data_IF_035414320456
#
_entry.id   IF_035414320456
#
_cell.length_a   1.000
_cell.length_b   1.000
_cell.length_c   1.000
_cell.angle_alpha   90.00
_cell.angle_beta   90.00
_cell.angle_gamma   90.00
#
_symmetry.space_group_name_H-M   'P 1'
#
loop_
_entity.id
_entity.type
_entity.pdbx_description
1 polymer ?
#
# COMPACT_ATOMS: atom_id res chain seq x y z
N UNK A 1 -1.23 22.73 1.51
CA UNK A 1 -0.47 23.12 1.95
C UNK A 1 -0.25 22.12 3.52
N UNK A 2 -1.35 22.45 4.00
CA UNK A 2 -0.86 21.55 5.41
C UNK A 2 -1.07 20.04 5.63
N UNK A 3 -1.79 19.45 4.46
CA UNK A 3 -1.71 18.30 4.26
C UNK A 3 -0.54 17.61 4.07
N UNK A 4 0.40 18.05 2.87
CA UNK A 4 1.55 17.68 2.61
C UNK A 4 2.68 17.90 3.51
N UNK A 5 2.68 18.55 4.96
CA UNK A 5 3.25 18.83 5.55
C UNK A 5 2.89 17.69 6.71
N UNK A 6 2.11 17.48 6.82
CA UNK A 6 1.32 16.30 7.53
C UNK A 6 2.08 14.90 7.42
N UNK A 7 2.24 14.72 6.06
CA UNK A 7 2.32 13.71 5.34
C UNK A 7 3.56 13.50 5.73
N UNK A 8 4.74 14.54 5.34
CA UNK A 8 6.20 14.40 5.62
C UNK A 8 6.20 14.17 7.17
N UNK A 9 5.79 14.26 8.20
CA UNK A 9 5.61 14.10 9.82
C UNK A 9 5.27 12.89 10.00
N UNK A 10 4.11 12.55 9.29
CA UNK A 10 3.79 10.87 9.98
C UNK A 10 3.45 10.04 8.67
N UNK A 11 3.49 8.74 8.66
CA UNK A 11 2.51 8.44 7.35
C UNK A 11 1.55 7.76 7.03
N UNK A 12 0.42 8.80 8.02
CA UNK A 12 -0.60 7.99 7.94
C UNK A 12 -1.59 9.70 7.94
N UNK A 13 -2.65 9.70 7.40
CA UNK A 13 -3.16 10.97 7.32
C UNK A 13 -5.16 10.61 7.61
N UNK A 14 -5.37 10.73 8.59
CA UNK A 14 -7.31 10.55 8.49
C UNK A 14 -7.78 11.96 7.80
N UNK A 15 -8.49 11.59 6.65
CA UNK A 15 -9.26 12.11 6.14
C UNK A 15 -11.17 12.43 6.83
N UNK A 16 -11.44 13.27 7.53
CA UNK A 16 -12.51 13.07 8.03
C UNK A 16 -13.74 14.21 7.36
N UNK A 17 -14.78 13.86 7.35
CA UNK A 17 -16.06 14.97 6.35
C UNK A 17 -17.20 13.94 5.64
N UNK A 18 -17.85 14.99 4.89
CA UNK A 18 -18.94 14.32 4.43
C UNK A 18 -18.80 13.33 3.04
N UNK A 19 -19.45 12.79 3.03
CA UNK A 19 -19.27 11.82 1.73
C UNK A 19 -19.32 12.33 0.45
N UNK A 20 -19.13 12.55 -0.77
CA UNK A 20 -18.91 13.28 -1.92
C UNK A 20 -17.72 14.70 -1.82
N UNK A 21 -17.13 15.21 -1.03
CA UNK A 21 -16.50 15.88 -0.64
C UNK A 21 -15.06 16.19 -1.51
N UNK A 22 -14.83 14.88 -2.16
CA UNK A 22 -13.42 14.68 -2.92
C UNK A 22 -11.95 14.53 -1.90
N UNK A 23 -12.72 13.95 -1.14
CA UNK A 23 -11.21 13.36 0.13
C UNK A 23 -10.73 12.86 -0.71
N UNK A 24 -10.78 11.76 -1.36
CA UNK A 24 -9.83 10.77 -2.03
C UNK A 24 -9.74 10.98 -3.16
N UNK A 25 -10.33 11.98 -3.86
CA UNK A 25 -9.73 12.66 -4.99
C UNK A 25 -8.22 13.54 -4.77
N UNK A 26 -8.12 13.88 -3.23
CA UNK A 26 -7.32 14.99 -3.23
C UNK A 26 -5.78 14.12 -2.68
N UNK A 27 -5.76 12.83 -2.35
CA UNK A 27 -4.70 11.13 -2.17
C UNK A 27 -4.48 11.54 -3.47
N UNK A 28 -5.07 11.20 -4.79
CA UNK A 28 -4.71 10.86 -5.89
C UNK A 28 -4.46 11.76 -6.77
N UNK A 29 -4.51 13.23 -6.36
CA UNK A 29 -3.98 14.38 -7.52
C UNK A 29 -2.20 14.17 -6.38
N UNK A 30 -2.26 14.19 -5.80
CA UNK A 30 -0.98 14.19 -4.65
C UNK A 30 -0.05 13.32 -5.12
N UNK A 31 -0.33 11.40 -5.25
CA UNK A 31 -0.11 10.81 -6.05
C UNK A 31 0.25 11.30 -7.29
N UNK A 32 -0.94 11.89 -8.07
CA UNK A 32 -0.28 12.07 -9.42
C UNK A 32 1.12 13.37 -9.75
N UNK A 33 0.69 13.97 -8.91
CA UNK A 33 2.03 15.09 -8.95
C UNK A 33 3.21 14.41 -8.89
N UNK A 34 3.29 13.43 -7.98
CA UNK A 34 4.95 12.85 -7.60
C UNK A 34 4.70 11.48 -8.41
N UNK A 35 4.06 11.39 -9.12
CA UNK A 35 4.54 10.46 -10.08
C UNK A 35 5.00 10.52 -11.32
N UNK A 36 6.26 9.67 -11.64
CA UNK A 36 6.91 9.63 -12.56
C UNK A 36 6.34 9.22 -13.76
N UNK A 37 6.61 9.98 -14.72
CA UNK A 37 6.25 9.31 -16.26
C UNK A 37 6.25 7.68 -16.54
N UNK A 38 7.23 7.36 -16.13
CA UNK A 38 7.22 5.77 -16.51
C UNK A 38 6.55 4.69 -15.47
N UNK A 39 5.84 5.82 -14.61
CA UNK A 39 4.96 4.97 -13.36
C UNK A 39 3.48 4.88 -13.80
N UNK A 40 3.21 5.75 -14.63
CA UNK A 40 1.96 6.09 -15.36
C UNK A 40 1.81 5.13 -15.90
N UNK A 41 0.02 5.31 -15.92
CA UNK A 41 -0.76 4.47 -17.61
C UNK A 41 -0.03 4.85 -18.83
N UNK A 42 -0.09 4.29 -19.75
CA UNK A 42 -0.06 4.74 -20.61
C UNK A 42 -0.88 5.93 -21.41
N UNK A 43 -1.54 5.97 -21.03
CA UNK A 43 -2.70 7.12 -21.14
C UNK A 43 -1.95 8.55 -20.67
N UNK A 44 -1.24 8.53 -19.32
CA UNK A 44 -0.81 9.39 -18.46
C UNK A 44 -1.93 10.10 -17.74
N UNK A 45 -3.00 9.32 -17.47
CA UNK A 45 -4.34 9.81 -16.56
C UNK A 45 -3.86 8.97 -15.49
N UNK A 46 -3.81 8.24 -14.91
CA UNK A 46 -3.56 6.91 -13.88
C UNK A 46 -2.00 7.10 -12.91
N UNK A 47 -2.21 7.40 -11.77
CA UNK A 47 -0.64 7.53 -11.42
C UNK A 47 -0.67 6.11 -10.82
N UNK A 48 0.91 5.46 -11.25
CA UNK A 48 1.29 4.06 -10.93
C UNK A 48 1.65 3.88 -8.97
N UNK A 49 1.75 4.86 -8.53
CA UNK A 49 2.15 5.07 -7.01
C UNK A 49 1.33 5.53 -6.16
N UNK A 50 -0.47 5.03 -6.77
CA UNK A 50 -1.21 5.44 -5.92
C UNK A 50 -2.19 4.01 -5.99
N UNK A 51 -2.78 3.42 -4.91
CA UNK A 51 -3.64 2.60 -4.67
C UNK A 51 -4.69 2.74 -3.76
N UNK A 52 -6.21 2.52 -4.18
CA UNK A 52 -7.17 2.97 -3.58
C UNK A 52 -8.15 1.71 -3.43
N UNK A 53 -7.98 1.17 -2.25
CA UNK A 53 -8.85 0.05 -1.31
C UNK A 53 -10.34 0.14 -0.89
N UNK A 54 -11.51 -0.04 -1.31
CA UNK A 54 -12.65 0.29 -0.60
C UNK A 54 -12.49 -0.97 0.56
N UNK A 55 -13.29 -0.32 1.39
CA UNK A 55 -13.20 -1.23 2.74
C UNK A 55 -15.04 -1.77 2.44
N UNK A 56 -15.06 -2.75 3.04
CA UNK A 56 -16.76 -3.70 2.88
C UNK A 56 -16.53 -3.49 4.42
N UNK A 57 -18.43 -3.91 4.24
CA UNK A 57 -18.57 -4.01 5.86
C UNK A 57 -18.33 -5.43 6.02
N UNK A 58 -17.96 -6.64 5.59
CA UNK A 58 -17.59 -7.53 6.20
C UNK A 58 -16.32 -8.52 6.47
N UNK A 59 -15.40 -6.89 6.24
CA UNK A 59 -13.94 -7.45 6.69
C UNK A 59 -13.94 -7.36 8.51
N UNK A 60 -13.21 -8.61 8.82
CA UNK A 60 -13.45 -9.09 10.29
C UNK A 60 -12.07 -9.02 10.40
N UNK A 61 -10.72 -9.38 9.51
CA UNK A 61 -9.68 -9.52 9.84
C UNK A 61 -8.41 -9.06 8.91
N UNK A 62 -7.55 -8.65 9.08
CA UNK A 62 -6.09 -8.74 7.98
C UNK A 62 -5.78 -9.19 7.04
N UNK A 63 -6.86 -10.23 6.65
CA UNK A 63 -6.88 -11.14 5.90
C UNK A 63 -7.19 -10.80 4.28
N UNK A 64 -8.23 -9.55 4.41
CA UNK A 64 -8.33 -8.67 3.20
C UNK A 64 -7.86 -7.44 2.61
N UNK A 65 -6.52 -7.52 3.80
CA UNK A 65 -5.85 -6.55 2.99
C UNK A 65 -4.00 -7.37 2.81
N UNK A 66 -3.88 -8.13 3.56
CA UNK A 66 -2.85 -9.32 3.84
C UNK A 66 -2.82 -10.56 2.33
N UNK A 67 -3.91 -11.10 2.60
CA UNK A 67 -3.96 -12.34 1.71
C UNK A 67 -3.77 -13.43 2.64
N UNK A 68 -4.04 -14.42 2.63
CA UNK A 68 -4.10 -15.93 3.01
C UNK A 68 -3.84 -16.83 1.80
N UNK A 69 -3.29 -17.90 2.82
CA UNK A 69 -3.13 -19.05 2.15
C UNK A 69 -3.97 -20.13 1.39
N UNK A 70 -4.79 -20.45 0.07
CA UNK A 70 -5.73 -21.41 0.16
C UNK A 70 -4.55 -22.82 -0.50
N UNK A 71 -4.88 -23.83 -0.17
CA UNK A 71 -5.35 -24.93 -0.30
C UNK A 71 -6.10 -25.69 -1.57
N UNK A 72 -6.40 -24.45 -2.42
CA UNK A 72 -7.29 -25.24 -2.89
C UNK A 72 -6.33 -25.53 -4.66
N UNK A 73 -6.28 -26.60 -5.34
CA UNK A 73 -6.00 -26.64 -6.41
C UNK A 73 -4.59 -27.07 -6.26
N UNK A 74 -3.55 -25.92 -6.71
CA UNK A 74 -1.69 -26.24 -6.54
C UNK A 74 -1.64 -25.60 -5.15
N UNK A 75 -2.08 -25.43 -4.39
CA UNK A 75 -2.12 -24.14 -3.20
C UNK A 75 -1.40 -23.11 -3.24
N UNK A 76 -1.47 -22.33 -2.15
CA UNK A 76 -0.22 -21.04 -2.80
C UNK A 76 -1.45 -19.88 -1.75
N UNK A 77 0.14 -18.76 -1.34
CA UNK A 77 -0.57 -17.68 -1.04
C UNK A 77 -1.67 -16.51 -1.88
N UNK A 78 -2.16 -16.02 -1.25
CA UNK A 78 -3.01 -15.44 -2.43
C UNK A 78 -2.90 -13.55 -2.04
N UNK A 79 -2.12 -12.74 -3.00
CA UNK A 79 -1.82 -11.94 -2.68
C UNK A 79 -2.52 -10.18 -2.66
N UNK A 80 -3.74 -9.79 -1.87
CA UNK A 80 -4.40 -8.64 -2.10
C UNK A 80 -3.55 -7.57 -3.03
N UNK A 81 -4.53 -7.11 -3.38
CA UNK A 81 -4.32 -5.65 -4.49
C UNK A 81 -3.19 -4.71 -3.69
N UNK A 82 -3.19 -4.61 -2.02
CA UNK A 82 -2.57 -3.79 -1.31
C UNK A 82 -1.30 -4.67 -1.19
N UNK A 83 -1.05 -5.51 -0.97
CA UNK A 83 0.05 -6.23 -0.95
C UNK A 83 0.89 -6.39 -2.09
N UNK A 84 0.35 -6.75 -3.18
CA UNK A 84 1.19 -6.13 -4.77
C UNK A 84 1.43 -4.58 -4.69
N UNK A 85 0.87 -4.05 -4.17
CA UNK A 85 1.38 -2.32 -4.02
C UNK A 85 2.28 -1.81 -3.32
N UNK A 86 2.22 -2.76 -2.06
CA UNK A 86 3.57 -2.51 -1.40
C UNK A 86 4.92 -3.02 -1.95
N UNK A 87 4.97 -4.12 -2.23
CA UNK A 87 5.63 -5.10 -2.95
C UNK A 87 6.04 -3.95 -4.48
N UNK A 88 5.66 -3.49 -4.84
CA UNK A 88 5.82 -2.51 -5.95
C UNK A 88 6.75 -1.24 -5.12
N UNK A 89 6.00 -0.67 -4.53
CA UNK A 89 6.73 0.83 -3.51
C UNK A 89 7.86 0.36 -3.38
N UNK A 90 8.43 -1.09 -2.71
CA UNK A 90 9.47 -1.10 -2.36
C UNK A 90 10.80 -1.36 -3.43
N UNK A 91 10.41 -1.85 -5.09
CA UNK A 91 11.19 -1.72 -6.00
C UNK A 91 11.70 0.11 -6.36
N UNK A 92 10.50 0.97 -5.93
CA UNK A 92 10.77 2.03 -6.48
C UNK A 92 10.82 2.95 -5.04
N UNK A 93 12.14 2.90 -4.43
CA UNK A 93 12.43 3.45 -2.70
C UNK A 93 12.23 5.05 -2.92
N UNK A 94 12.51 5.82 -3.78
CA UNK A 94 13.04 7.07 -3.94
C UNK A 94 11.75 7.60 -4.55
N UNK A 95 10.45 6.94 -4.80
CA UNK A 95 9.25 7.53 -5.66
C UNK A 95 8.11 7.16 -4.11
N UNK A 96 7.57 8.21 -3.58
CA UNK A 96 6.42 8.38 -2.50
C UNK A 96 4.90 7.55 -2.88
N UNK A 97 4.85 6.28 -2.48
CA UNK A 97 3.61 5.73 -2.83
C UNK A 97 2.55 6.22 -2.06
N UNK A 98 1.21 6.04 -2.13
CA UNK A 98 0.29 6.58 -1.23
C UNK A 98 -0.74 5.40 -1.67
N UNK A 99 -2.19 4.88 -0.71
CA UNK A 99 -2.55 4.06 -0.57
C UNK A 99 -3.93 4.67 0.28
N UNK A 100 -4.80 4.34 0.14
CA UNK A 100 -6.48 5.31 0.45
C UNK A 100 -7.38 4.22 0.40
N UNK A 101 -7.22 3.92 2.14
CA UNK A 101 -8.71 3.19 2.55
C UNK A 101 -9.92 3.87 2.06
N UNK A 102 -10.50 3.69 1.62
CA UNK A 102 -11.88 4.30 1.60
C UNK A 102 -13.09 3.88 2.25
N UNK A 103 -14.18 4.32 2.88
CA UNK A 103 -14.63 4.00 3.91
C UNK A 103 -13.77 3.23 4.69
N UNK A 104 -12.94 3.34 5.51
CA UNK A 104 -12.35 2.74 6.34
C UNK A 104 -13.74 2.31 7.67
N UNK A 105 -14.60 3.36 8.23
CA UNK A 105 -15.14 3.22 9.03
C UNK A 105 -16.42 2.55 8.44
N UNK A 106 -16.31 1.60 7.17
CA UNK A 106 -17.71 0.54 7.66
C UNK A 106 -17.53 -0.93 8.19
N UNK A 107 -16.49 -0.91 8.41
CA UNK A 107 -15.70 -2.40 8.82
C UNK A 107 -14.86 -2.30 9.93
N UNK A 108 -14.71 -2.58 11.73
CA UNK A 108 -14.09 -2.65 12.54
C UNK A 108 -12.51 -2.25 12.21
N UNK A 109 -11.38 -0.97 12.32
CA UNK A 109 -10.53 -0.89 12.41
C UNK A 109 -9.28 -1.36 12.49
N UNK A 110 -9.83 -1.09 14.11
CA UNK A 110 -8.93 -2.27 14.76
C UNK A 110 -9.00 -3.84 14.69
N UNK A 111 -9.86 -4.45 13.58
CA UNK A 111 -9.73 -5.56 13.41
C UNK A 111 -8.53 -6.24 11.89
N UNK A 112 -8.96 -5.29 10.75
CA UNK A 112 -8.62 -5.65 9.89
C UNK A 112 -7.13 -4.73 9.34
N UNK A 113 -7.06 -3.47 10.17
CA UNK A 113 -5.80 -3.12 10.21
C UNK A 113 -5.08 -3.25 11.45
N UNK A 114 -5.06 -4.02 11.79
CA UNK A 114 -4.19 -3.93 13.02
C UNK A 114 -2.62 -4.11 13.45
N UNK A 115 -2.54 -5.12 12.34
CA UNK A 115 -1.01 -5.65 12.20
C UNK A 115 -0.31 -3.92 11.20
N UNK A 116 -0.96 -3.59 10.56
CA UNK A 116 -0.86 -2.28 9.96
C UNK A 116 -0.18 -0.76 11.01
N UNK A 117 -1.29 -0.75 11.75
CA UNK A 117 -1.16 0.21 12.73
C UNK A 117 0.15 -0.28 14.16
N UNK A 118 0.38 -1.38 13.77
CA UNK A 118 1.16 -1.74 14.89
C UNK A 118 2.66 -1.24 14.59
N UNK A 119 2.77 -1.62 13.03
CA UNK A 119 3.32 -1.64 12.36
C UNK A 119 4.09 0.19 12.55
N UNK A 120 3.32 0.52 12.06
CA UNK A 120 3.60 2.31 12.04
C UNK A 120 3.52 3.28 13.69
N UNK A 121 2.96 2.54 14.39
CA UNK A 121 3.32 3.05 15.87
C UNK A 121 4.80 2.65 16.24
N UNK A 122 5.73 1.47 15.71
CA UNK A 122 6.99 1.21 16.55
C UNK A 122 8.00 1.36 15.24
N UNK A 123 7.58 2.50 14.25
CA UNK A 123 8.75 2.34 13.03
C UNK A 123 9.34 3.46 13.23
N UNK A 124 10.90 3.33 13.52
CA UNK A 124 11.95 3.66 13.84
C UNK A 124 12.12 4.46 12.47
N UNK A 125 12.74 6.04 12.49
CA UNK A 125 13.71 6.52 11.62
C UNK A 125 14.98 6.12 11.71
N UNK A 126 15.11 5.73 10.56
CA UNK A 126 16.96 5.02 10.79
C UNK A 126 17.40 6.53 10.83
N UNK A 127 17.95 6.71 12.16
CA UNK A 127 19.37 7.67 12.18
C UNK A 127 20.72 7.09 11.62
N UNK A 128 20.88 7.84 10.54
CA UNK A 128 22.07 7.19 9.69
C UNK A 128 23.39 6.57 10.74
N UNK A 129 22.78 5.19 10.74
CA UNK A 129 23.72 4.09 10.72
C UNK A 129 23.54 3.29 9.99
N UNK A 130 24.10 2.13 9.80
CA UNK A 130 24.64 1.63 8.76
C UNK A 130 23.72 -0.12 8.93
N UNK A 131 23.41 -0.36 7.82
CA UNK A 131 22.20 -1.08 7.72
C UNK A 131 22.57 -2.02 8.51
N UNK A 132 21.94 -2.47 9.66
CA UNK A 132 21.23 -3.93 10.25
C UNK A 132 19.89 -3.69 9.29
N UNK A 133 20.25 -5.40 8.74
CA UNK A 133 18.63 -6.04 7.75
C UNK A 133 17.76 -6.40 9.20
N UNK A 134 16.82 -5.55 9.78
CA UNK A 134 16.25 -5.35 10.24
C UNK A 134 14.76 -5.59 9.93
N UNK A 135 14.11 -6.63 9.52
CA UNK A 135 12.88 -6.76 10.05
C UNK A 135 11.48 -6.46 9.16
N UNK A 136 11.42 -6.20 7.83
CA UNK A 136 10.00 -6.76 7.13
C UNK A 136 10.72 -7.66 6.27
N UNK A 137 10.61 -9.31 7.02
CA UNK A 137 10.51 -10.46 6.27
C UNK A 137 9.37 -10.52 6.00
N UNK A 138 7.89 -9.69 5.22
CA UNK A 138 7.03 -10.69 4.89
C UNK A 138 6.82 -11.21 3.57
N UNK A 139 7.87 -10.41 2.49
CA UNK A 139 7.84 -11.04 1.07
C UNK A 139 9.59 -10.92 0.40
N UNK A 140 9.98 -12.23 0.20
CA UNK A 140 11.10 -12.52 -0.38
C UNK A 140 11.09 -11.29 -1.70
N UNK A 141 11.61 -10.58 -2.23
CA UNK A 141 11.47 -9.68 -3.25
C UNK A 141 11.89 -10.36 -4.64
N UNK A 142 12.84 -11.53 -4.24
CA UNK A 142 13.11 -12.08 -5.09
C UNK A 142 12.43 -13.34 -6.13
N UNK A 143 10.86 -13.14 -5.42
CA UNK A 143 9.91 -13.80 -6.29
C UNK A 143 8.77 -12.96 -6.92
N UNK A 144 9.31 -11.65 -7.22
CA UNK A 144 8.67 -10.84 -8.29
C UNK A 144 9.47 -10.21 -9.00
N UNK A 145 9.03 -10.09 -10.43
CA UNK A 145 9.51 -9.32 -11.10
C UNK A 145 8.48 -8.51 -11.82
N UNK A 146 8.75 -7.32 -12.14
CA UNK A 146 7.89 -6.33 -12.78
C UNK A 146 8.21 -5.81 -14.48
N UNK A 147 7.41 -6.40 -15.11
CA UNK A 147 7.73 -6.17 -16.21
C UNK A 147 6.27 -5.48 -17.11
N UNK A 148 6.33 -4.58 -17.63
CA UNK A 148 5.17 -3.68 -18.34
C UNK A 148 3.75 -3.12 -17.77
N UNK A 149 3.89 -3.48 -16.92
CA UNK A 149 2.67 -3.12 -15.67
C UNK A 149 2.10 -4.49 -15.49
N UNK A 150 2.43 -5.56 -15.42
CA UNK A 150 2.06 -7.00 -14.86
C UNK A 150 3.40 -7.33 -13.79
N UNK A 151 2.52 -8.07 -12.76
CA UNK A 151 3.24 -8.68 -11.47
C UNK A 151 3.35 -9.85 -12.35
N UNK A 152 4.68 -10.81 -12.23
CA UNK A 152 4.90 -12.02 -12.47
C UNK A 152 5.64 -12.99 -11.56
N UNK A 153 4.78 -14.21 -10.86
CA UNK A 153 5.30 -14.70 -9.55
C UNK A 153 6.46 -15.62 -10.23
N UNK A 154 7.52 -15.18 -9.76
CA UNK A 154 8.77 -16.04 -10.36
C UNK A 154 8.17 -17.66 -9.42
N UNK A 155 7.96 -18.50 -9.64
CA UNK A 155 7.58 -19.71 -8.90
C UNK A 155 9.52 -20.28 -8.58
N UNK A 156 10.44 -20.28 -8.02
CA UNK A 156 11.18 -20.92 -7.52
C UNK A 156 10.77 -22.77 -7.67
N UNK A 157 11.24 -23.49 -8.36
CA UNK A 157 11.27 -24.96 -8.21
C UNK A 157 12.36 -24.87 -7.06
#
# INVERSE_FOLDING_TARGET
LRSVAALQTKPFLLLAGISGTGKSRIVREFAFKSCPKYLQDKAGTTPGNYCMIEVKPNWHDSTELLGYYSRLGKGGYQFTKFVKFLVKAKMFPTVPFFVCLDEMNLAPVEQYFAEILSILETRKHPKNEETSEGDMTMVKTEQFSYRHGQYRQNIVK
#
